data_IF_150516547670
#
_entry.id   IF_150516547670
#
_cell.length_a   1.000
_cell.length_b   1.000
_cell.length_c   1.000
_cell.angle_alpha   90.00
_cell.angle_beta   90.00
_cell.angle_gamma   90.00
#
_symmetry.space_group_name_H-M   'P 1'
#
loop_
_entity.id
_entity.type
_entity.pdbx_description
1 polymer ?
#
# COMPACT_ATOMS: atom_id res chain seq x y z
N UNK A 1 -6.07 34.72 51.41
CA UNK A 1 -5.49 33.43 50.54
C UNK A 1 -5.94 32.17 49.67
N UNK A 2 -7.44 31.95 50.50
CA UNK A 2 -8.20 30.33 50.10
C UNK A 2 -8.79 30.69 49.01
N UNK A 3 -9.61 31.97 48.94
CA UNK A 3 -10.33 32.07 47.88
C UNK A 3 -9.82 32.51 46.01
N UNK A 4 -8.67 32.95 45.89
CA UNK A 4 -7.70 32.72 44.52
C UNK A 4 -7.38 31.94 44.13
N UNK A 5 -6.63 30.81 45.13
CA UNK A 5 -6.54 28.85 44.59
C UNK A 5 -8.11 28.33 44.15
N UNK A 6 -9.08 28.75 44.95
CA UNK A 6 -10.25 28.03 44.34
C UNK A 6 -10.20 28.78 43.05
N UNK A 7 -10.67 29.66 42.75
CA UNK A 7 -10.77 30.45 41.50
C UNK A 7 -9.52 30.33 40.17
N UNK A 8 -8.36 30.30 40.66
CA UNK A 8 -7.61 29.37 39.53
C UNK A 8 -7.71 28.01 39.27
N UNK A 9 -8.18 27.31 40.50
CA UNK A 9 -8.50 25.40 40.02
C UNK A 9 -9.75 25.56 39.23
N UNK A 10 -10.85 25.54 39.18
CA UNK A 10 -12.00 26.39 38.75
C UNK A 10 -11.78 26.81 37.28
N UNK A 11 -10.99 27.61 36.98
CA UNK A 11 -10.78 28.11 35.50
C UNK A 11 -9.53 27.57 34.95
N UNK A 12 -8.65 26.53 35.87
CA UNK A 12 -7.74 25.54 34.98
C UNK A 12 -8.31 24.24 34.78
N UNK A 13 -9.50 23.85 35.15
CA UNK A 13 -10.03 22.49 35.46
C UNK A 13 -10.95 22.96 33.97
N UNK A 14 -11.87 23.86 33.81
CA UNK A 14 -12.97 23.95 33.13
C UNK A 14 -11.64 23.77 31.64
N UNK A 15 -10.86 24.70 31.75
CA UNK A 15 -9.66 24.83 30.42
C UNK A 15 -8.94 23.76 29.94
N UNK A 16 -8.45 22.69 31.32
CA UNK A 16 -8.45 21.35 30.78
C UNK A 16 -9.48 20.44 30.23
N UNK A 17 -11.03 20.35 30.72
CA UNK A 17 -11.92 19.70 30.04
C UNK A 17 -12.14 20.21 28.84
N UNK A 18 -12.19 21.20 28.32
CA UNK A 18 -12.74 22.11 27.20
C UNK A 18 -11.32 21.08 26.10
N UNK A 19 -9.87 21.09 26.37
CA UNK A 19 -9.00 20.43 25.94
C UNK A 19 -9.29 19.33 25.53
N UNK A 20 -9.78 18.66 26.83
CA UNK A 20 -9.83 16.97 26.75
C UNK A 20 -11.32 17.01 25.63
N UNK A 21 -12.39 17.44 25.68
CA UNK A 21 -13.10 17.42 24.91
C UNK A 21 -12.38 17.56 23.24
N UNK A 22 -12.12 18.53 22.83
CA UNK A 22 -11.36 18.53 21.75
C UNK A 22 -10.30 17.78 21.19
N UNK A 23 -9.58 16.93 22.10
CA UNK A 23 -8.95 15.70 21.88
C UNK A 23 -9.55 14.84 21.31
N UNK A 24 -10.86 14.39 22.44
CA UNK A 24 -11.46 13.19 22.13
C UNK A 24 -12.36 13.26 20.56
N UNK A 25 -12.51 14.62 20.30
CA UNK A 25 -13.31 14.81 18.98
C UNK A 25 -12.21 14.53 18.01
N UNK A 26 -11.19 15.46 18.03
CA UNK A 26 -10.00 15.14 17.09
C UNK A 26 -9.74 13.99 16.69
N UNK A 27 -9.67 13.28 17.97
CA UNK A 27 -9.21 11.43 17.64
C UNK A 27 -10.57 10.53 17.11
N UNK A 28 -11.43 11.33 17.57
CA UNK A 28 -12.96 10.46 16.65
C UNK A 28 -13.11 10.42 15.62
N UNK A 29 -12.74 12.25 14.81
CA UNK A 29 -12.49 12.19 13.19
C UNK A 29 -11.88 11.74 12.80
N UNK A 30 -10.25 11.26 13.38
CA UNK A 30 -9.22 10.53 12.97
C UNK A 30 -9.51 8.86 12.79
N UNK A 31 -10.74 8.30 13.72
CA UNK A 31 -11.13 7.22 13.91
C UNK A 31 -12.26 6.53 12.55
N UNK A 32 -12.84 8.13 12.46
CA UNK A 32 -14.18 7.78 11.65
C UNK A 32 -13.30 8.05 9.77
N UNK A 33 -12.11 8.58 9.91
CA UNK A 33 -11.75 9.16 8.50
C UNK A 33 -10.50 7.82 8.35
N UNK A 34 -10.41 6.85 9.38
CA UNK A 34 -9.35 5.48 8.88
C UNK A 34 -10.19 4.29 8.78
N UNK A 35 -11.25 4.18 9.24
CA UNK A 35 -12.20 2.82 9.12
C UNK A 35 -13.43 2.93 8.61
N UNK A 36 -14.14 4.29 8.70
CA UNK A 36 -15.70 4.30 8.49
C UNK A 36 -15.96 5.06 7.04
N UNK A 37 -14.61 5.87 6.70
CA UNK A 37 -15.01 6.79 5.67
C UNK A 37 -14.47 6.38 4.83
N UNK A 38 -14.56 6.44 3.61
CA UNK A 38 -14.58 5.95 2.26
C UNK A 38 -14.05 7.03 1.51
N UNK A 39 -12.53 7.15 0.72
CA UNK A 39 -12.09 7.99 0.43
C UNK A 39 -11.84 9.00 0.99
N UNK A 40 -11.24 9.02 2.69
CA UNK A 40 -11.16 10.10 3.72
C UNK A 40 -9.53 10.13 2.92
N UNK A 41 -9.17 11.90 2.99
CA UNK A 41 -7.84 12.18 3.52
C UNK A 41 -7.50 11.77 4.92
N UNK A 42 -5.94 11.09 5.03
CA UNK A 42 -5.28 10.82 5.67
C UNK A 42 -5.11 11.69 6.99
N UNK A 43 -5.99 11.27 8.24
CA UNK A 43 -5.70 12.50 9.25
C UNK A 43 -4.22 13.00 9.36
N UNK A 44 -4.40 14.10 10.17
CA UNK A 44 -2.57 14.87 10.43
C UNK A 44 -2.08 13.67 11.57
N UNK A 45 -3.15 13.32 12.23
CA UNK A 45 -2.36 12.25 13.24
C UNK A 45 -2.18 11.17 12.33
N UNK A 46 -2.77 9.84 11.90
CA UNK A 46 -2.19 9.02 10.66
C UNK A 46 -0.75 9.22 10.02
N UNK A 47 -0.90 10.27 9.09
CA UNK A 47 0.43 11.07 9.07
C UNK A 47 1.12 10.88 9.52
N UNK A 48 1.40 11.37 10.38
CA UNK A 48 2.69 11.65 11.42
C UNK A 48 2.76 10.06 11.78
N UNK A 49 1.83 8.80 12.23
CA UNK A 49 2.45 7.84 13.04
C UNK A 49 3.26 7.27 11.58
N UNK A 50 2.34 7.45 10.46
CA UNK A 50 2.87 6.72 9.13
C UNK A 50 4.38 6.98 8.96
N UNK A 51 4.88 8.43 9.31
CA UNK A 51 5.83 8.96 8.86
C UNK A 51 7.14 8.09 10.14
N UNK A 52 6.47 8.17 11.28
CA UNK A 52 7.11 7.39 12.38
C UNK A 52 7.73 6.12 11.94
N UNK A 53 7.13 5.69 12.11
CA UNK A 53 6.98 4.14 11.83
C UNK A 53 7.84 3.79 10.66
N UNK A 54 7.31 4.81 9.45
CA UNK A 54 8.59 4.69 7.89
C UNK A 54 9.39 4.70 8.28
N UNK A 55 9.98 5.82 9.08
CA UNK A 55 11.21 6.17 9.72
C UNK A 55 12.14 4.73 10.17
N UNK A 56 11.70 4.38 11.34
CA UNK A 56 12.14 2.91 12.45
C UNK A 56 11.83 2.04 11.19
N UNK A 57 11.27 1.56 10.42
CA UNK A 57 11.63 0.77 9.29
C UNK A 57 13.10 1.54 8.48
N UNK A 58 12.74 2.35 7.88
CA UNK A 58 14.37 2.92 7.26
C UNK A 58 15.38 2.91 7.62
N UNK A 59 15.42 3.42 9.28
CA UNK A 59 16.62 2.94 9.64
C UNK A 59 16.77 0.97 10.23
N UNK A 60 15.96 0.56 10.69
CA UNK A 60 15.73 -1.09 10.70
C UNK A 60 16.69 -1.62 9.34
N UNK A 61 16.19 -1.08 8.24
CA UNK A 61 16.45 -1.82 6.81
C UNK A 61 17.70 -1.03 6.53
N UNK A 62 18.48 -0.23 6.72
CA UNK A 62 19.93 0.80 6.71
C UNK A 62 21.08 -0.69 6.82
N UNK A 63 21.19 -1.63 7.31
CA UNK A 63 22.26 -2.38 7.58
C UNK A 63 21.63 -4.27 6.91
N UNK A 64 20.54 -4.08 6.42
CA UNK A 64 19.98 -5.34 5.68
C UNK A 64 21.13 -5.73 4.45
N UNK A 65 21.74 -6.71 4.44
CA UNK A 65 23.11 -7.07 3.62
C UNK A 65 22.28 -7.48 1.98
N UNK A 66 20.82 -7.89 1.64
CA UNK A 66 20.42 -7.98 0.83
C UNK A 66 18.58 -8.06 0.61
N UNK A 67 18.37 -7.74 -0.59
CA UNK A 67 16.95 -7.29 -0.68
C UNK A 67 15.79 -8.50 0.43
N UNK A 68 16.07 -9.84 -0.07
CA UNK A 68 15.36 -11.06 0.98
C UNK A 68 15.36 -10.46 2.79
N UNK A 69 16.74 -10.08 2.89
CA UNK A 69 16.51 -9.98 4.30
C UNK A 69 15.58 -8.45 4.94
N UNK A 70 16.03 -7.99 3.86
CA UNK A 70 15.38 -6.41 3.88
C UNK A 70 13.56 -6.41 3.67
N UNK A 71 13.19 -7.35 2.83
CA UNK A 71 11.66 -7.38 2.87
C UNK A 71 11.42 -8.49 4.13
N UNK A 72 11.84 -9.42 4.49
CA UNK A 72 11.63 -9.63 5.92
C UNK A 72 11.53 -8.86 7.06
N UNK A 73 12.41 -8.32 7.04
CA UNK A 73 12.20 -6.60 8.15
C UNK A 73 10.86 -6.03 7.73
N UNK A 74 10.78 -6.06 6.43
CA UNK A 74 9.65 -4.65 5.99
C UNK A 74 8.04 -5.16 6.14
N UNK A 75 7.90 -7.08 6.23
CA UNK A 75 6.71 -7.58 6.21
C UNK A 75 6.21 -7.09 7.84
N UNK A 76 6.77 -7.11 8.58
CA UNK A 76 6.71 -6.33 10.02
C UNK A 76 5.71 -5.06 10.12
N UNK A 77 6.28 -3.95 8.96
CA UNK A 77 5.36 -2.30 8.95
C UNK A 77 4.41 -2.35 8.98
N UNK A 78 3.49 -3.53 7.71
CA UNK A 78 1.72 -2.31 8.15
C UNK A 78 1.26 -3.42 9.41
N UNK A 79 1.59 -4.52 10.05
CA UNK A 79 0.84 -5.10 11.08
C UNK A 79 1.48 -4.00 12.35
N UNK A 80 3.07 -3.34 12.62
CA UNK A 80 3.27 -2.48 13.46
C UNK A 80 2.77 -0.94 13.31
N UNK A 81 2.13 -0.59 12.05
CA UNK A 81 2.02 0.38 11.69
C UNK A 81 0.36 0.63 12.23
N UNK A 82 -0.52 -0.61 12.00
CA UNK A 82 -1.56 -0.75 12.97
C UNK A 82 -1.85 -0.82 14.27
N UNK A 83 -0.91 -1.60 15.09
CA UNK A 83 -0.72 -1.65 16.41
C UNK A 83 -0.27 -0.14 16.76
N UNK A 84 0.42 0.32 16.51
CA UNK A 84 0.98 2.18 16.73
C UNK A 84 -0.20 2.83 16.57
N UNK A 85 -1.01 2.73 15.64
CA UNK A 85 -2.20 3.54 15.28
C UNK A 85 -2.98 3.42 16.79
N UNK A 86 -3.45 2.00 16.40
CA UNK A 86 -4.59 1.81 17.57
C UNK A 86 -3.86 2.29 19.04
N UNK A 87 -3.25 2.11 19.26
CA UNK A 87 -2.35 2.72 20.28
C UNK A 87 -2.39 4.40 20.80
N UNK A 88 -1.83 5.02 19.67
CA UNK A 88 -2.02 6.49 19.64
C UNK A 88 -4.01 6.75 20.16
N UNK A 89 -4.46 6.02 19.02
CA UNK A 89 -6.02 6.34 19.08
C UNK A 89 -6.56 6.37 20.93
N UNK A 90 -6.17 4.95 21.49
CA UNK A 90 -5.99 4.83 23.30
C UNK A 90 -5.62 5.49 23.61
N UNK A 91 -4.29 5.99 23.55
CA UNK A 91 -4.03 7.35 24.19
C UNK A 91 -4.38 8.26 23.95
N UNK A 92 -4.62 8.96 23.01
CA UNK A 92 -5.35 10.26 23.10
C UNK A 92 -6.72 10.42 23.36
N UNK A 93 -7.19 8.99 23.72
CA UNK A 93 -8.93 8.96 24.11
C UNK A 93 -8.73 9.09 25.99
N UNK A 94 -7.53 8.14 25.92
CA UNK A 94 -7.04 7.96 27.58
C UNK A 94 -6.73 9.33 28.13
N UNK A 95 -6.00 10.18 27.11
CA UNK A 95 -5.70 11.53 28.20
C UNK A 95 -7.03 12.66 27.55
N UNK A 96 -7.76 12.57 26.99
CA UNK A 96 -8.86 13.13 26.31
C UNK A 96 -9.56 13.40 27.45
N UNK A 97 -10.30 11.73 28.00
CA UNK A 97 -10.96 11.69 29.19
C UNK A 97 -10.24 11.70 30.37
N UNK A 98 -9.28 11.66 30.88
CA UNK A 98 -8.37 12.01 31.92
C UNK A 98 -8.80 14.13 32.06
N UNK A 99 -8.25 14.53 31.12
CA UNK A 99 -8.64 16.31 30.78
C UNK A 99 -10.40 16.53 31.05
N UNK A 100 -10.77 15.86 30.67
CA UNK A 100 -12.25 15.52 30.57
C UNK A 100 -12.93 15.53 32.24
N UNK A 101 -11.93 14.59 32.76
CA UNK A 101 -12.38 14.24 34.62
C UNK A 101 -11.94 15.18 35.85
N UNK A 102 -10.70 16.05 35.14
CA UNK A 102 -9.85 16.89 35.48
C UNK A 102 -10.62 17.43 37.13
N UNK A 103 -11.79 18.41 36.73
CA UNK A 103 -12.47 19.63 37.16
C UNK A 103 -13.35 18.60 38.42
N UNK A 104 -13.28 17.44 38.48
CA UNK A 104 -13.98 16.65 39.50
C UNK A 104 -12.84 15.74 40.62
N UNK A 105 -12.50 15.73 39.81
CA UNK A 105 -11.04 14.80 40.68
C UNK A 105 -10.03 15.54 41.29
N UNK A 106 -9.54 15.05 42.48
CA UNK A 106 -8.15 16.11 43.38
C UNK A 106 -6.81 16.39 42.70
N UNK A 107 -6.57 15.76 41.73
CA UNK A 107 -5.82 15.69 40.92
C UNK A 107 -5.26 14.89 39.52
N UNK A 108 -4.55 15.08 38.71
CA UNK A 108 -4.37 14.40 37.26
C UNK A 108 -4.02 12.96 37.68
N UNK A 109 -3.74 12.63 38.51
CA UNK A 109 -3.08 11.15 38.53
C UNK A 109 -4.48 10.38 38.93
N UNK A 110 -5.49 10.88 39.93
CA UNK A 110 -6.49 9.79 39.94
C UNK A 110 -7.65 10.32 39.03
N UNK A 111 -7.82 11.68 38.18
CA UNK A 111 -8.84 11.60 36.81
C UNK A 111 -7.81 10.56 35.54
N UNK A 112 -6.89 10.17 35.66
CA UNK A 112 -5.75 8.96 34.96
C UNK A 112 -6.38 8.01 35.66
N UNK A 113 -6.72 7.79 36.81
CA UNK A 113 -7.00 6.32 37.06
C UNK A 113 -8.08 5.52 37.02
N UNK A 114 -9.10 6.68 36.86
CA UNK A 114 -10.49 6.89 36.54
C UNK A 114 -10.50 6.76 34.86
N UNK A 115 -10.36 7.80 34.48
CA UNK A 115 -10.39 7.72 32.84
C UNK A 115 -9.90 6.14 32.46
N UNK A 116 -8.85 5.77 33.07
CA UNK A 116 -7.91 4.32 32.72
C UNK A 116 -9.72 2.92 32.66
N UNK A 117 -9.62 3.30 34.04
CA UNK A 117 -10.52 2.43 34.57
C UNK A 117 -11.79 2.17 34.09
N UNK A 118 -12.45 3.46 33.35
CA UNK A 118 -13.50 3.38 32.63
C UNK A 118 -13.33 3.18 31.12
N UNK A 119 -12.53 3.42 30.32
CA UNK A 119 -12.06 3.30 28.88
C UNK A 119 -12.05 2.01 28.50
N UNK A 120 -10.54 1.51 29.77
CA UNK A 120 -10.48 -0.51 29.49
C UNK A 120 -11.52 -1.55 30.39
N UNK A 121 -12.72 -0.70 30.26
CA UNK A 121 -14.00 -1.16 30.96
C UNK A 121 -13.45 -2.16 32.28
N UNK A 122 -12.53 -1.71 33.47
CA UNK A 122 -11.83 -2.45 34.63
C UNK A 122 -13.00 -2.16 35.54
N UNK A 123 -13.63 -0.66 35.76
CA UNK A 123 -14.46 -0.30 36.25
C UNK A 123 -14.27 -0.45 37.99
N UNK A 124 -13.02 -0.22 38.64
CA UNK A 124 -12.71 -0.25 40.13
C UNK A 124 -12.22 1.08 40.28
N UNK A 125 -12.12 2.15 39.22
CA UNK A 125 -12.10 3.53 39.42
C UNK A 125 -12.91 4.13 39.46
N UNK A 126 -14.52 5.37 40.24
CA UNK A 126 -15.24 6.16 39.60
C UNK A 126 -15.59 6.84 40.47
N UNK A 127 -16.29 8.22 40.34
CA UNK A 127 -16.68 9.42 41.04
C UNK A 127 -17.96 9.22 41.14
N UNK A 128 -18.72 9.26 42.01
CA UNK A 128 -20.60 8.68 42.12
C UNK A 128 -21.07 10.23 42.20
N UNK A 129 -20.88 10.70 41.22
CA UNK A 129 -21.66 12.43 40.34
C UNK A 129 -22.12 12.45 39.27
N UNK A 130 -22.92 12.90 38.82
CA UNK A 130 -23.32 13.05 37.40
C UNK A 130 -22.89 13.19 36.45
N UNK A 131 -22.05 14.05 36.60
CA UNK A 131 -21.10 14.90 35.53
C UNK A 131 -20.25 13.66 35.43
N UNK A 132 -19.44 13.08 36.09
CA UNK A 132 -18.14 12.15 35.78
C UNK A 132 -19.11 10.67 35.34
N UNK A 133 -19.68 10.15 35.93
CA UNK A 133 -20.29 9.10 35.57
C UNK A 133 -21.07 9.29 33.65
N UNK A 134 -21.47 10.47 33.59
CA UNK A 134 -21.28 10.31 31.72
C UNK A 134 -20.60 10.37 30.81
N UNK A 135 -19.38 10.71 31.64
CA UNK A 135 -17.92 10.80 30.91
C UNK A 135 -17.49 9.42 30.91
N UNK A 136 -17.71 8.57 32.19
CA UNK A 136 -17.65 7.53 32.43
C UNK A 136 -18.06 6.53 31.31
N UNK A 137 -19.42 6.44 31.21
CA UNK A 137 -20.05 6.13 30.30
C UNK A 137 -19.62 5.91 28.80
N UNK A 138 -19.36 7.04 28.69
CA UNK A 138 -18.68 7.48 27.18
C UNK A 138 -17.49 7.10 26.96
N UNK A 139 -16.30 7.22 27.98
CA UNK A 139 -15.19 6.36 27.78
C UNK A 139 -15.26 4.92 27.53
N UNK A 140 -16.29 3.99 28.71
CA UNK A 140 -16.02 2.52 28.37
C UNK A 140 -16.62 2.17 26.81
N UNK A 141 -17.69 3.00 26.77
CA UNK A 141 -18.57 2.85 25.51
C UNK A 141 -17.46 3.17 24.12
N UNK A 142 -16.88 4.73 24.12
CA UNK A 142 -15.22 4.62 22.83
C UNK A 142 -14.34 3.59 23.19
N UNK A 143 -14.15 3.09 24.32
CA UNK A 143 -13.13 2.11 24.11
C UNK A 143 -13.45 0.19 23.72
N UNK A 144 -14.73 0.38 24.08
CA UNK A 144 -15.52 -1.02 23.21
C UNK A 144 -15.39 -0.57 22.27
N UNK A 145 -16.28 0.63 21.41
CA UNK A 145 -16.65 0.49 20.12
C UNK A 145 -15.03 0.81 19.09
N UNK A 146 -13.66 0.98 19.55
CA UNK A 146 -12.48 0.98 19.15
C UNK A 146 -12.09 -0.44 18.96
N UNK A 147 -12.32 -1.05 19.74
CA UNK A 147 -11.60 -2.51 19.89
C UNK A 147 -12.47 -3.02 18.88
N UNK A 148 -13.97 -3.09 19.41
CA UNK A 148 -15.07 -3.44 18.15
C UNK A 148 -14.03 -3.31 16.88
N UNK A 149 -14.22 -2.48 16.48
CA UNK A 149 -14.13 -1.72 15.47
C UNK A 149 -13.19 -2.49 14.55
N UNK A 150 -11.27 -2.37 15.59
CA UNK A 150 -10.47 -2.96 14.70
C UNK A 150 -10.34 -4.48 14.87
N UNK A 151 -11.40 -5.09 15.68
CA UNK A 151 -11.57 -6.69 15.64
C UNK A 151 -12.02 -6.82 14.02
N UNK A 152 -13.41 -5.72 13.53
CA UNK A 152 -14.04 -6.16 12.86
C UNK A 152 -12.97 -5.55 11.06
N UNK A 153 -12.27 -4.64 11.60
CA UNK A 153 -11.72 -4.20 10.24
C UNK A 153 -10.44 -5.33 9.85
N UNK A 154 -9.76 -5.98 10.46
CA UNK A 154 -8.54 -7.11 10.57
C UNK A 154 -9.32 -7.80 9.36
N UNK A 155 -10.53 -8.97 9.67
CA UNK A 155 -11.05 -9.78 8.65
C UNK A 155 -11.00 -8.95 6.84
N UNK A 156 -11.14 -7.74 6.70
CA UNK A 156 -11.68 -7.34 5.67
C UNK A 156 -10.88 -6.75 4.82
N UNK A 157 -9.46 -6.60 5.66
CA UNK A 157 -8.06 -6.05 5.44
C UNK A 157 -7.62 -7.89 4.78
N UNK A 158 -7.79 -8.57 5.20
CA UNK A 158 -6.89 -9.83 5.10
C UNK A 158 -7.52 -10.43 4.03
N UNK A 159 -8.80 -10.34 4.04
CA UNK A 159 -9.78 -10.76 2.63
C UNK A 159 -9.50 -9.82 1.36
N UNK A 160 -8.88 -8.80 2.00
CA UNK A 160 -8.60 -8.01 0.31
C UNK A 160 -7.36 -7.98 0.12
N UNK A 161 -6.35 -8.44 1.13
CA UNK A 161 -5.06 -8.67 0.96
C UNK A 161 -4.98 -10.02 0.22
N UNK A 162 -5.49 -11.40 0.62
CA UNK A 162 -6.00 -12.77 -0.05
C UNK A 162 -6.37 -12.68 -1.12
N UNK A 163 -7.11 -11.89 -1.75
CA UNK A 163 -7.59 -11.62 -3.16
C UNK A 163 -6.98 -11.10 -4.03
N UNK A 164 -5.87 -9.95 -3.37
CA UNK A 164 -5.11 -9.64 -4.35
C UNK A 164 -3.87 -10.84 -4.67
N UNK A 165 -3.18 -11.44 -3.77
CA UNK A 165 -2.11 -12.04 -3.74
C UNK A 165 -2.14 -13.46 -4.53
N UNK A 166 -3.74 -13.77 -4.30
CA UNK A 166 -4.21 -14.84 -5.46
C UNK A 166 -3.42 -14.58 -6.96
N UNK A 167 -3.67 -13.53 -7.52
CA UNK A 167 -3.41 -13.21 -8.94
C UNK A 167 -1.95 -12.63 -9.14
N UNK A 168 -1.34 -12.79 -7.88
CA UNK A 168 0.28 -12.06 -7.74
C UNK A 168 1.32 -13.19 -7.67
N UNK A 169 0.46 -14.29 -7.23
CA UNK A 169 1.08 -15.51 -6.83
C UNK A 169 1.12 -16.09 -8.13
N UNK A 170 -0.06 -16.51 -8.99
CA UNK A 170 -0.17 -17.10 -10.36
C UNK A 170 0.77 -16.22 -11.40
N UNK A 171 1.10 -15.49 -11.27
CA UNK A 171 1.96 -13.98 -11.95
C UNK A 171 3.31 -14.72 -12.35
N UNK A 172 3.82 -15.28 -11.18
CA UNK A 172 5.13 -16.02 -11.07
C UNK A 172 5.03 -16.88 -12.03
N UNK A 173 4.50 -17.21 -12.56
CA UNK A 173 4.58 -18.69 -13.25
C UNK A 173 4.95 -17.89 -14.77
N UNK A 174 4.17 -17.20 -14.57
CA UNK A 174 4.16 -16.51 -16.14
C UNK A 174 5.11 -14.88 -16.50
N UNK A 175 5.53 -14.52 -15.70
CA UNK A 175 6.27 -13.51 -15.67
C UNK A 175 7.83 -13.79 -15.12
N UNK A 176 7.90 -14.89 -14.43
CA UNK A 176 9.25 -14.51 -13.94
C UNK A 176 8.92 -14.21 -12.39
N UNK A 177 9.74 -14.65 -11.16
CA UNK A 177 10.05 -14.33 -10.12
C UNK A 177 11.58 -13.75 -9.98
N UNK A 178 11.55 -12.02 -9.76
CA UNK A 178 10.75 -11.30 -10.10
C UNK A 178 9.79 -10.82 -11.04
N UNK A 179 8.77 -10.12 -11.60
CA UNK A 179 7.96 -10.48 -12.52
C UNK A 179 8.46 -9.32 -13.45
N UNK A 180 8.29 -9.92 -14.91
CA UNK A 180 9.16 -9.06 -15.47
C UNK A 180 8.12 -9.19 -17.01
N UNK A 181 7.41 -7.63 -17.81
CA UNK A 181 6.60 -7.84 -18.92
C UNK A 181 7.08 -8.08 -20.20
N UNK A 182 8.39 -8.22 -20.30
CA UNK A 182 8.93 -8.70 -21.49
C UNK A 182 9.14 -10.66 -21.33
N UNK A 183 9.29 -11.26 -19.80
CA UNK A 183 9.55 -12.65 -19.93
C UNK A 183 8.01 -13.29 -19.46
N UNK A 184 6.81 -12.35 -19.16
CA UNK A 184 5.40 -12.50 -19.65
C UNK A 184 5.31 -12.73 -21.32
N UNK A 185 5.89 -11.73 -21.96
CA UNK A 185 5.51 -12.39 -23.34
C UNK A 185 6.41 -13.39 -23.65
N UNK A 186 7.53 -13.58 -23.57
CA UNK A 186 8.63 -14.76 -23.99
C UNK A 186 7.59 -15.99 -22.96
N UNK A 187 7.22 -16.46 -22.02
CA UNK A 187 6.63 -17.22 -21.84
C UNK A 187 5.50 -17.64 -22.08
N UNK A 188 4.71 -16.95 -22.78
CA UNK A 188 3.62 -17.19 -23.42
C UNK A 188 4.13 -18.31 -24.92
N UNK A 189 5.27 -17.97 -25.86
CA UNK A 189 5.73 -18.72 -26.35
C UNK A 189 7.02 -20.06 -26.04
N UNK A 190 7.11 -20.37 -25.05
CA UNK A 190 7.67 -21.40 -24.87
C UNK A 190 6.65 -22.85 -24.64
N UNK A 191 5.09 -22.82 -24.69
CA UNK A 191 4.03 -23.06 -24.24
C UNK A 191 3.53 -24.50 -25.01
N UNK A 192 4.13 -24.06 -26.58
CA UNK A 192 3.02 -25.19 -27.35
C UNK A 192 2.35 -23.44 -28.08
N UNK A 193 1.94 -24.14 -29.55
CA UNK A 193 1.29 -22.92 -29.97
C UNK A 193 -0.36 -22.48 -29.48
N UNK A 194 -0.28 -22.15 -28.56
CA UNK A 194 -1.43 -22.16 -28.10
C UNK A 194 -1.97 -20.62 -28.60
N UNK A 195 -3.50 -20.82 -28.78
CA UNK A 195 -4.05 -19.59 -29.82
C UNK A 195 -4.04 -17.95 -28.76
N UNK A 196 -4.35 -16.80 -29.82
CA UNK A 196 -4.34 -15.63 -29.27
C UNK A 196 -4.92 -15.38 -28.15
N UNK A 197 -5.71 -16.57 -27.43
CA UNK A 197 -6.90 -16.15 -26.54
C UNK A 197 -6.38 -16.43 -24.96
N UNK A 198 -5.07 -16.61 -25.07
CA UNK A 198 -4.58 -16.66 -23.09
C UNK A 198 -4.00 -15.40 -23.02
N UNK A 199 -3.39 -14.53 -23.71
CA UNK A 199 -2.82 -13.15 -23.89
C UNK A 199 -4.58 -11.92 -23.19
N UNK A 200 -5.07 -12.42 -23.82
CA UNK A 200 -6.62 -11.60 -23.98
C UNK A 200 -7.44 -12.22 -22.49
N UNK A 201 -7.36 -13.74 -22.32
CA UNK A 201 -7.79 -13.50 -21.12
C UNK A 201 -7.18 -13.29 -19.65
N UNK A 202 -5.99 -13.11 -19.87
CA UNK A 202 -4.92 -12.64 -18.60
C UNK A 202 -5.25 -10.86 -18.93
N UNK A 203 -4.98 -10.01 -19.84
CA UNK A 203 -5.72 -8.35 -19.71
C UNK A 203 -7.05 -8.34 -19.24
N UNK A 204 -8.18 -8.92 -19.62
CA UNK A 204 -9.41 -9.27 -18.82
C UNK A 204 -9.34 -9.43 -17.50
N UNK A 205 -8.51 -10.39 -17.06
CA UNK A 205 -8.29 -10.48 -15.27
C UNK A 205 -7.81 -9.83 -14.90
N UNK A 206 -6.67 -9.08 -15.45
CA UNK A 206 -5.66 -8.09 -14.81
C UNK A 206 -6.58 -6.58 -14.73
N UNK A 207 -7.62 -6.69 -15.66
CA UNK A 207 -8.21 -5.64 -16.08
C UNK A 207 -9.02 -5.50 -14.82
N UNK A 208 -9.96 -6.60 -14.40
CA UNK A 208 -10.78 -6.57 -13.40
C UNK A 208 -9.99 -6.31 -12.04
N UNK A 209 -8.78 -7.18 -12.03
CA UNK A 209 -8.16 -6.96 -10.68
C UNK A 209 -7.32 -5.84 -10.42
N UNK A 210 -7.39 -4.85 -11.63
CA UNK A 210 -6.55 -3.22 -11.27
C UNK A 210 -7.94 -2.60 -10.82
N UNK A 211 -8.77 -2.77 -11.60
CA UNK A 211 -9.95 -1.90 -10.56
C UNK A 211 -10.16 -2.55 -9.27
N UNK A 212 -9.97 -3.56 -8.83
CA UNK A 212 -10.56 -4.02 -7.54
C UNK A 212 -9.57 -3.95 -6.71
N UNK A 213 -7.90 -3.42 -7.00
CA UNK A 213 -7.07 -3.69 -6.06
C UNK A 213 -6.77 -1.79 -6.25
N UNK A 214 -7.15 -0.97 -7.17
CA UNK A 214 -7.61 0.45 -7.15
C UNK A 214 -8.47 1.00 -5.94
N UNK A 215 -9.98 0.13 -5.28
CA UNK A 215 -10.83 0.70 -4.83
C UNK A 215 -10.43 0.21 -3.42
N UNK A 216 -10.00 -1.07 -3.28
CA UNK A 216 -9.70 -1.62 -1.93
C UNK A 216 -8.05 -0.80 -1.67
N UNK A 217 -7.15 -0.73 -2.26
CA UNK A 217 -5.43 0.10 -1.81
C UNK A 217 -6.37 1.05 -1.41
N UNK A 218 -6.86 2.28 -2.20
CA UNK A 218 -7.16 3.63 -2.20
C UNK A 218 -8.21 3.77 -0.74
N UNK A 219 -9.22 2.90 -0.40
CA UNK A 219 -10.14 2.77 0.96
C UNK A 219 -9.57 2.66 1.99
N UNK A 220 -8.37 1.57 1.91
CA UNK A 220 -7.41 0.93 2.68
C UNK A 220 -5.98 0.92 2.44
N UNK A 221 -5.05 2.03 2.74
CA UNK A 221 -4.02 2.41 2.23
C UNK A 221 -3.06 1.56 2.85
N UNK A 222 -3.36 0.85 4.28
CA UNK A 222 -2.79 0.37 4.79
C UNK A 222 -1.98 -1.19 3.82
N UNK A 223 -2.83 -1.72 2.86
CA UNK A 223 -3.11 -2.60 1.99
C UNK A 223 -1.19 -2.46 1.22
N UNK A 224 -1.36 -1.00 0.81
CA UNK A 224 -0.08 -0.83 -0.18
C UNK A 224 1.15 -1.62 0.63
N UNK A 225 1.63 -1.80 1.44
CA UNK A 225 3.03 -1.62 2.40
C UNK A 225 2.31 -3.25 2.68
N UNK A 226 1.41 -3.91 2.15
CA UNK A 226 1.48 -5.17 2.80
C UNK A 226 2.44 -6.21 2.25
N UNK A 227 3.62 -6.85 2.19
CA UNK A 227 4.35 -7.76 1.84
C UNK A 227 3.68 -8.86 0.77
N UNK A 228 4.18 -9.93 -0.73
CA UNK A 228 3.49 -10.58 -0.57
C UNK A 228 4.25 -11.57 -0.09
N UNK A 229 3.83 -13.19 -0.04
CA UNK A 229 4.74 -14.39 1.23
C UNK A 229 5.88 -14.55 0.41
N UNK A 230 6.41 -14.58 -0.64
CA UNK A 230 7.27 -14.51 -1.15
C UNK A 230 8.30 -13.69 -1.54
N UNK A 231 9.52 -12.96 -0.90
CA UNK A 231 10.30 -11.73 -0.98
C UNK A 231 10.18 -11.23 -2.58
N UNK A 232 10.24 -12.31 -3.59
CA UNK A 232 10.49 -11.42 -5.02
C UNK A 232 9.03 -11.67 -5.71
N UNK A 233 8.07 -11.56 -4.60
CA UNK A 233 6.51 -11.17 -5.58
C UNK A 233 6.09 -9.77 -5.27
N UNK A 234 5.48 -8.81 -5.99
CA UNK A 234 5.05 -7.84 -5.69
C UNK A 234 3.56 -7.51 -6.65
N UNK A 235 2.53 -7.12 -5.69
CA UNK A 235 1.70 -7.26 -6.94
C UNK A 235 1.62 -5.39 -7.52
N UNK A 236 2.70 -4.49 -6.85
CA UNK A 236 2.99 -3.19 -7.69
C UNK A 236 4.24 -4.03 -8.66
N UNK A 237 5.02 -4.51 -8.46
CA UNK A 237 5.84 -5.17 -9.93
C UNK A 237 5.06 -6.01 -10.66
N UNK A 238 4.55 -6.29 -9.83
CA UNK A 238 3.32 -7.74 -11.24
C UNK A 238 2.25 -6.84 -11.50
N UNK A 239 1.60 -5.69 -11.85
CA UNK A 239 1.00 -4.87 -12.10
C UNK A 239 1.65 -4.40 -13.66
N UNK A 240 2.92 -3.75 -12.81
CA UNK A 240 4.01 -3.33 -13.61
C UNK A 240 4.23 -3.77 -14.90
N UNK A 241 4.44 -5.34 -14.77
CA UNK A 241 4.83 -6.46 -15.66
C UNK A 241 3.58 -6.49 -16.55
N UNK A 242 2.83 -6.66 -16.33
CA UNK A 242 1.54 -6.79 -17.03
C UNK A 242 1.33 -5.92 -18.24
N UNK A 243 1.00 -4.01 -17.31
CA UNK A 243 1.27 -3.20 -18.44
C UNK A 243 1.94 -2.95 -19.15
N UNK A 244 3.47 -3.20 -19.12
CA UNK A 244 4.72 -3.75 -19.52
C UNK A 244 4.75 -4.53 -21.09
N UNK A 245 4.10 -5.34 -20.36
CA UNK A 245 3.33 -6.43 -22.05
C UNK A 245 2.60 -6.25 -22.50
N UNK A 246 1.44 -5.33 -21.87
CA UNK A 246 0.43 -4.91 -22.92
C UNK A 246 0.80 -3.95 -24.03
N UNK A 247 1.85 -2.85 -23.33
CA UNK A 247 2.80 -1.81 -23.91
C UNK A 247 3.17 -2.34 -24.81
N UNK A 248 4.03 -3.42 -25.10
CA UNK A 248 5.27 -3.99 -26.08
C UNK A 248 4.33 -4.99 -26.97
N UNK A 249 3.27 -5.51 -26.48
CA UNK A 249 2.11 -6.20 -27.69
C UNK A 249 1.53 -4.94 -28.50
N UNK A 250 0.93 -3.81 -27.95
CA UNK A 250 0.24 -3.25 -29.08
C UNK A 250 1.66 -2.13 -29.46
N UNK A 251 2.70 -2.38 -28.95
CA UNK A 251 3.49 -1.29 -29.89
C UNK A 251 4.16 -2.63 -31.03
N UNK A 252 4.67 -3.35 -30.58
CA UNK A 252 5.54 -4.71 -31.70
C UNK A 252 4.58 -5.48 -32.47
N UNK A 253 3.71 -5.22 -32.35
CA UNK A 253 2.12 -6.40 -32.83
C UNK A 253 0.47 -5.40 -33.07
N UNK A 254 1.05 -4.66 -34.06
CA UNK A 254 -0.19 -4.07 -34.66
C UNK A 254 -1.32 -4.69 -34.86
N UNK A 255 -1.09 -5.80 -35.93
CA UNK A 255 -2.04 -7.01 -36.13
C UNK A 255 -2.43 -7.44 -34.97
N UNK A 256 -2.26 -7.44 -33.55
CA UNK A 256 -2.47 -7.83 -31.97
C UNK A 256 -3.45 -6.64 -31.83
N UNK A 257 -3.63 -5.44 -32.06
CA UNK A 257 -4.22 -4.03 -31.34
C UNK A 257 -5.74 -4.99 -31.62
N UNK A 258 -5.55 -4.90 -30.08
CA UNK A 258 -7.56 -5.52 -28.82
C UNK A 258 -7.73 -4.50 -28.44
N UNK A 259 -9.01 -4.50 -27.99
CA UNK A 259 -9.49 -3.85 -27.32
C UNK A 259 -8.77 -4.13 -25.19
N UNK A 260 -8.96 -5.40 -25.35
CA UNK A 260 -8.55 -5.96 -24.14
C UNK A 260 -7.16 -5.43 -23.13
N UNK A 261 -5.90 -5.69 -24.29
CA UNK A 261 -4.40 -4.85 -23.60
C UNK A 261 -4.71 -3.43 -23.27
N UNK A 262 -5.67 -2.43 -24.04
CA UNK A 262 -5.90 -1.23 -24.07
C UNK A 262 -6.60 -1.06 -22.73
N UNK A 263 -7.94 -1.53 -22.39
CA UNK A 263 -8.60 -1.58 -21.34
C UNK A 263 -7.81 -1.69 -19.70
N UNK A 264 -6.89 -3.21 -19.97
CA UNK A 264 -5.99 -3.38 -19.28
C UNK A 264 -4.91 -2.37 -18.92
N UNK A 265 -4.04 -1.35 -19.71
CA UNK A 265 -3.47 -0.09 -19.47
C UNK A 265 -4.39 0.57 -18.75
N UNK A 266 -5.40 1.07 -19.78
CA UNK A 266 -6.38 2.18 -18.86
C UNK A 266 -6.32 1.92 -17.35
N UNK A 267 -7.28 1.14 -17.26
CA UNK A 267 -7.38 0.31 -15.78
C UNK A 267 -6.30 0.62 -14.93
N UNK A 268 -5.18 -0.66 -15.18
CA UNK A 268 -4.31 -0.19 -14.43
C UNK A 268 -3.42 1.06 -13.98
N UNK A 269 -3.03 1.50 -15.10
CA UNK A 269 -2.40 3.09 -14.55
C UNK A 269 -3.57 4.22 -13.88
N UNK A 270 -5.10 3.43 -14.07
CA UNK A 270 -5.73 4.26 -13.08
C UNK A 270 -5.83 4.10 -11.81
N UNK A 271 -5.58 2.62 -11.71
CA UNK A 271 -5.65 2.03 -10.53
C UNK A 271 -4.02 2.34 -10.02
N UNK A 272 -2.99 2.90 -10.54
CA UNK A 272 -1.98 2.94 -9.69
C UNK A 272 -2.04 4.56 -9.84
N UNK A 273 -2.54 5.14 -10.13
CA UNK A 273 -2.91 6.98 -9.95
C UNK A 273 -4.18 7.06 -8.69
N UNK A 274 -4.77 6.38 -7.99
CA UNK A 274 -6.04 6.37 -7.53
C UNK A 274 -5.26 6.13 -5.84
N UNK A 275 -4.19 4.56 -6.04
CA UNK A 275 -3.91 4.02 -4.79
C UNK A 275 -2.75 5.45 -4.50
N UNK A 276 -1.55 6.34 -5.24
CA UNK A 276 -0.60 7.26 -5.42
C UNK A 276 -1.54 8.39 -4.60
N UNK A 277 -2.38 9.02 -4.93
CA UNK A 277 -3.59 10.04 -4.24
C UNK A 277 -3.37 9.11 -3.06
N UNK A 278 -4.29 8.65 -2.88
CA UNK A 278 -4.43 7.67 -1.57
C UNK A 278 -3.51 7.96 -0.58
N UNK A 279 -2.21 7.21 -0.91
CA UNK A 279 -1.09 7.14 -0.27
C UNK A 279 -0.34 8.77 -0.09
N UNK A 280 -0.37 10.10 -0.66
CA UNK A 280 -0.30 11.10 -0.82
C UNK A 280 1.27 11.36 -1.59
N UNK A 281 1.34 10.38 -2.73
CA UNK A 281 2.33 10.48 -4.20
C UNK A 281 1.70 11.85 -5.12
N UNK A 282 2.45 12.70 -5.33
CA UNK A 282 2.18 13.60 -6.14
C UNK A 282 1.84 12.77 -7.91
N UNK A 283 0.85 13.14 -8.65
CA UNK A 283 0.31 11.94 -9.70
C UNK A 283 0.18 13.44 -10.73
N UNK A 284 0.17 13.12 -12.07
CA UNK A 284 -0.32 13.46 -13.01
C UNK A 284 -1.16 12.89 -13.84
N UNK A 285 -2.13 13.37 -14.11
CA UNK A 285 -3.48 13.18 -14.52
C UNK A 285 -3.59 12.61 -16.07
N UNK A 286 -2.98 13.57 -16.62
CA UNK A 286 -2.63 13.73 -17.66
C UNK A 286 -1.42 14.17 -18.96
N UNK A 287 -0.41 12.84 -18.61
CA UNK A 287 0.80 12.89 -19.01
C UNK A 287 0.90 13.05 -20.65
N UNK A 288 1.71 14.19 -21.23
CA UNK A 288 1.80 14.61 -22.58
C UNK A 288 2.56 13.09 -23.21
N UNK A 289 1.94 12.81 -24.36
CA UNK A 289 3.12 11.33 -24.34
C UNK A 289 4.05 11.69 -24.93
N UNK A 290 4.52 13.10 -25.86
CA UNK A 290 5.95 13.04 -26.09
C UNK A 290 6.88 13.35 -24.30
N UNK A 291 6.16 13.39 -23.31
CA UNK A 291 7.15 13.60 -22.46
C UNK A 291 8.30 12.17 -22.28
N UNK A 292 9.28 12.47 -22.39
CA UNK A 292 9.87 10.83 -21.97
C UNK A 292 9.86 10.44 -20.83
N UNK A 293 10.40 9.16 -20.79
CA UNK A 293 10.21 7.94 -20.09
C UNK A 293 11.45 7.87 -19.52
N UNK A 294 12.00 7.27 -18.29
CA UNK A 294 13.58 7.38 -17.41
C UNK A 294 13.74 5.88 -18.14
N UNK A 295 12.62 4.96 -18.30
CA UNK A 295 13.26 3.67 -19.22
C UNK A 295 13.89 4.11 -20.65
N UNK A 296 15.29 3.52 -20.55
CA UNK A 296 16.31 3.94 -21.63
C UNK A 296 15.96 2.98 -22.49
N UNK A 297 15.64 3.94 -23.92
CA UNK A 297 15.61 3.00 -25.03
C UNK A 297 17.20 1.63 -25.01
N UNK A 298 17.90 1.69 -24.63
CA UNK A 298 18.93 0.57 -24.59
C UNK A 298 18.39 -0.53 -23.66
N UNK A 299 17.70 -0.24 -22.84
CA UNK A 299 17.01 -1.63 -21.89
C UNK A 299 15.82 -1.81 -22.66
N UNK A 300 15.09 -0.72 -23.44
CA UNK A 300 13.90 -1.61 -24.17
C UNK A 300 14.25 -1.89 -25.37
N UNK A 301 14.89 -2.00 -26.37
CA UNK A 301 15.86 -2.73 -27.42
C UNK A 301 16.26 -4.21 -26.59
N UNK A 302 17.24 -4.32 -25.74
CA UNK A 302 17.57 -5.92 -25.15
C UNK A 302 16.60 -6.57 -24.66
N UNK A 303 15.50 -5.59 -24.28
CA UNK A 303 14.03 -6.82 -23.58
C UNK A 303 13.54 -7.12 -25.24
N UNK A 304 13.54 -6.25 -26.01
CA UNK A 304 13.04 -7.19 -27.74
C UNK A 304 13.83 -8.04 -28.18
N UNK A 305 15.12 -7.82 -27.90
CA UNK A 305 15.66 -8.64 -29.14
C UNK A 305 15.87 -9.99 -27.64
N UNK A 306 15.81 -9.94 -27.08
CA UNK A 306 14.69 -11.27 -25.81
C UNK A 306 13.46 -11.79 -26.47
N UNK A 307 12.53 -11.09 -26.37
CA UNK A 307 11.52 -11.50 -27.41
C UNK A 307 11.87 -11.93 -28.88
N UNK A 308 12.61 -11.40 -29.79
CA UNK A 308 12.99 -12.08 -30.62
C UNK A 308 14.16 -13.54 -30.75
N UNK A 309 14.77 -13.19 -29.79
CA UNK A 309 15.34 -14.91 -29.55
C UNK A 309 14.34 -15.56 -29.40
N UNK A 310 13.36 -15.59 -28.79
CA UNK A 310 12.42 -17.32 -28.40
C UNK A 310 11.29 -16.71 -29.29
N UNK A 311 11.20 -15.99 -30.85
CA UNK A 311 10.53 -16.38 -31.72
C UNK A 311 9.18 -15.67 -31.39
N UNK A 312 9.31 -14.85 -30.25
CA UNK A 312 7.71 -13.83 -29.94
C UNK A 312 7.42 -12.98 -31.70
N UNK A 313 6.24 -12.82 -31.99
CA UNK A 313 6.31 -12.15 -33.61
C UNK A 313 6.81 -10.92 -33.12
N UNK A 314 7.19 -9.91 -33.94
CA UNK A 314 7.59 -8.68 -34.00
C UNK A 314 7.42 -8.11 -35.67
N UNK A 315 6.33 -7.19 -35.48
CA UNK A 315 6.06 -6.88 -37.02
C UNK A 315 6.48 -5.24 -37.39
N UNK A 316 6.82 -4.60 -36.14
CA UNK A 316 7.60 -3.66 -36.51
C UNK A 316 9.15 -3.32 -35.98
N UNK A 317 9.83 -2.80 -36.36
CA UNK A 317 11.43 -2.71 -35.62
C UNK A 317 11.27 -1.69 -34.32
N UNK A 318 12.33 -2.25 -33.37
CA UNK A 318 12.20 -1.34 -32.51
C UNK A 318 12.52 0.14 -32.25
N UNK A 319 13.03 0.17 -33.24
CA UNK A 319 12.71 1.93 -33.75
C UNK A 319 11.47 2.34 -34.12
N UNK A 320 10.83 1.83 -34.77
CA UNK A 320 9.58 2.34 -35.15
C UNK A 320 8.58 2.22 -34.04
N UNK A 321 8.81 0.69 -33.22
CA UNK A 321 7.55 0.52 -32.25
C UNK A 321 8.41 1.25 -30.60
N UNK A 322 9.15 2.16 -30.74
CA UNK A 322 9.91 2.88 -29.92
C UNK A 322 8.38 4.41 -29.32
N UNK A 323 8.26 5.15 -30.58
CA UNK A 323 7.42 5.99 -29.85
C UNK A 323 6.23 5.56 -29.69
N UNK A 324 5.68 4.27 -29.84
CA UNK A 324 4.57 4.23 -29.27
C UNK A 324 4.94 3.32 -28.04
N UNK A 325 5.58 2.85 -27.99
CA UNK A 325 5.62 2.00 -26.39
C UNK A 325 5.91 3.16 -25.34
N UNK A 326 6.84 3.92 -25.37
CA UNK A 326 6.99 5.29 -24.62
C UNK A 326 5.39 6.02 -24.17
N UNK A 327 4.77 6.04 -25.42
CA UNK A 327 3.35 6.94 -25.57
C UNK A 327 2.11 5.78 -24.32
N UNK A 328 2.67 4.75 -24.48
CA UNK A 328 1.53 4.56 -23.25
C UNK A 328 2.46 4.02 -21.90
N UNK A 329 4.01 3.85 -21.90
CA UNK A 329 4.83 4.28 -20.84
C UNK A 329 4.39 5.12 -20.14
N UNK A 330 4.65 5.98 -20.50
CA UNK A 330 4.30 7.67 -20.11
C UNK A 330 2.90 7.89 -18.89
N UNK A 331 1.59 7.23 -18.99
CA UNK A 331 1.02 7.20 -18.41
C UNK A 331 1.09 6.28 -17.03
N UNK A 332 1.94 5.19 -16.33
CA UNK A 332 2.07 4.50 -15.16
C UNK A 332 3.76 4.58 -15.05
N UNK A 333 5.03 4.83 -15.84
CA UNK A 333 6.12 4.63 -15.23
C UNK A 333 6.40 5.69 -13.87
N UNK A 334 6.16 6.86 -14.10
CA UNK A 334 6.54 7.62 -13.31
C UNK A 334 5.68 7.19 -11.72
N UNK A 335 4.42 6.80 -11.37
CA UNK A 335 3.24 6.49 -10.59
C UNK A 335 4.07 5.30 -10.39
N UNK A 336 4.22 4.64 -11.20
CA UNK A 336 4.76 2.98 -10.60
C UNK A 336 5.86 3.23 -9.69
N UNK A 337 6.96 3.94 -10.60
CA UNK A 337 8.52 4.11 -9.60
C UNK A 337 8.47 5.13 -8.12
N UNK A 338 7.31 5.98 -8.13
CA UNK A 338 7.46 6.59 -6.65
C UNK A 338 6.50 5.43 -6.07
N UNK A 339 5.66 4.73 -5.99
CA UNK A 339 4.70 3.60 -5.33
C UNK A 339 6.34 2.50 -4.83
N UNK A 340 6.90 2.54 -6.04
CA UNK A 340 7.98 1.30 -5.43
C UNK A 340 9.13 1.48 -4.64
N UNK A 341 9.55 3.00 -4.55
CA UNK A 341 10.36 3.56 -4.24
C UNK A 341 9.67 3.55 -2.94
N UNK A 342 8.57 4.11 -2.56
CA UNK A 342 7.84 4.47 -1.22
C UNK A 342 7.62 3.36 -0.53
N UNK A 343 7.13 1.94 -0.82
CA UNK A 343 6.67 0.51 -0.43
C UNK A 343 8.25 -0.33 -0.46
N UNK A 344 9.43 0.32 -1.25
CA UNK A 344 10.44 -0.49 -1.24
C UNK A 344 10.10 -1.78 -1.94
N UNK A 345 10.02 -2.09 -2.80
CA UNK A 345 9.36 -3.46 -3.56
C UNK A 345 10.62 -3.72 -4.31
N UNK A 346 10.18 -4.94 -4.82
CA UNK A 346 11.75 -5.88 -5.42
C UNK A 346 12.51 -4.88 -6.49
N UNK A 347 13.57 -4.82 -6.51
CA UNK A 347 14.11 -4.12 -7.37
C UNK A 347 14.46 -4.51 -8.80
N UNK A 348 13.13 -4.91 -9.10
CA UNK A 348 13.16 -5.82 -10.73
C UNK A 348 13.17 -5.10 -11.66
N UNK A 349 13.73 -5.67 -13.01
CA UNK A 349 13.99 -4.82 -14.05
C UNK A 349 13.06 -4.06 -14.63
N UNK A 350 12.65 -2.43 -15.24
CA UNK A 350 11.99 -1.99 -15.40
C UNK A 350 11.20 -1.37 -14.20
N UNK A 351 11.29 -1.82 -12.63
CA UNK A 351 10.50 -0.72 -11.97
C UNK A 351 11.36 0.27 -11.24
N UNK A 352 12.49 1.21 -11.77
CA UNK A 352 12.63 2.13 -11.37
C UNK A 352 13.69 1.70 -10.17
N UNK A 353 14.10 3.20 -9.36
CA UNK A 353 15.28 3.20 -8.34
C UNK A 353 14.41 2.99 -7.31
N UNK A 354 15.67 2.22 -6.09
CA UNK A 354 15.06 2.76 -4.52
C UNK A 354 15.70 3.18 -3.65
N UNK A 355 15.34 3.38 -2.74
CA UNK A 355 15.40 4.58 -1.57
C UNK A 355 16.96 4.20 -1.29
N UNK A 356 17.77 2.99 -1.65
CA UNK A 356 19.09 2.46 -0.87
C UNK A 356 19.18 2.23 -2.42
N UNK A 357 21.08 1.87 -2.38
CA UNK A 357 21.91 1.39 -3.54
C UNK A 357 21.21 -0.27 -4.26
N UNK A 358 20.56 -0.19 -5.05
CA UNK A 358 20.26 -1.44 -5.43
C UNK A 358 19.94 -1.93 -7.05
N UNK A 359 20.60 -2.67 -7.43
CA UNK A 359 20.61 -3.80 -8.83
C UNK A 359 19.67 -4.39 -8.96
N UNK A 360 18.63 -3.83 -10.55
CA UNK A 360 17.46 -4.69 -11.10
C UNK A 360 17.96 -6.14 -10.86
N UNK A 361 17.18 -6.51 -10.52
CA UNK A 361 17.04 -8.49 -10.02
C UNK A 361 16.26 -8.57 -11.17
N UNK A 362 16.80 -9.72 -13.04
CA UNK A 362 16.41 -10.70 -13.94
C UNK A 362 15.42 -11.67 -13.01
N UNK A 363 13.96 -11.59 -13.83
CA UNK A 363 13.32 -12.86 -13.54
C UNK A 363 14.15 -13.97 -13.66
N UNK A 364 14.49 -15.07 -12.51
CA UNK A 364 14.40 -16.60 -12.76
C UNK A 364 14.02 -17.15 -13.08
N UNK A 365 14.58 -17.94 -14.33
CA UNK A 365 14.40 -19.22 -14.73
C UNK A 365 14.55 -20.51 -14.65
N UNK A 366 13.41 -21.24 -14.10
CA UNK A 366 14.11 -22.51 -13.56
C UNK A 366 14.94 -23.24 -14.89
N UNK A 367 15.55 -24.30 -14.81
CA UNK A 367 16.73 -25.17 -15.82
C UNK A 367 15.06 -25.75 -16.00
N UNK A 368 15.47 -26.13 -17.56
CA UNK A 368 14.59 -26.97 -18.24
C UNK A 368 15.43 -28.51 -17.68
N UNK A 369 14.76 -29.02 -16.45
CA UNK A 369 15.26 -30.60 -16.24
C UNK A 369 14.88 -31.90 -17.29
N UNK A 370 15.65 -31.92 -18.12
CA UNK A 370 15.13 -33.34 -19.02
C UNK A 370 15.46 -34.69 -18.01
N UNK A 371 14.75 -35.68 -18.04
CA UNK A 371 15.67 -37.01 -17.84
C UNK A 371 16.43 -37.73 -18.56
N UNK A 372 17.79 -38.14 -18.00
CA UNK A 372 18.70 -38.51 -18.63
C UNK A 372 19.64 -37.22 -19.86
N UNK A 373 19.55 -36.15 -19.67
CA UNK A 373 20.08 -35.00 -20.56
C UNK A 373 20.92 -33.55 -19.59
N UNK A 374 22.01 -33.22 -20.63
CA UNK A 374 22.63 -32.13 -20.27
C UNK A 374 21.35 -30.80 -20.13
N UNK A 375 21.90 -29.90 -19.21
CA UNK A 375 20.92 -28.58 -18.70
C UNK A 375 21.50 -27.80 -19.72
N UNK A 376 20.18 -26.98 -20.53
CA UNK A 376 20.15 -26.05 -21.31
C UNK A 376 19.55 -24.90 -20.15
N UNK A 377 20.43 -23.86 -20.30
CA UNK A 377 19.81 -22.85 -19.42
C UNK A 377 18.97 -21.60 -20.27
#
# INVERSE_FOLDING_TARGET
MCMGQLDGRAAGGIGAAVMGGLLVAVVTVSVARTLVITRARPSGLTRSVRRAVNSLFVLLTRSAPDYPTRDRILAAQPVTFLAVMLATWLAGYFLGYTLLLFPWEPGLAESAREAGSSLFTLGFATTATAGPSVIDFLAAGTGLLIVALQIAYLPTLYSAFNRRETEVTLLAARAGSPPWGPELLARTRYGTQLGEDDLTELYRLWERWAADIGESHSNYPVLVWFRSPQPRHSWLVGLLAVLDSAALLLALCPSRDRIEPRLCLRMGFTALRQIAFAVGIPVDEDPDPDSGIRLSYGEYRAAVARLTEVGFPVERTPEEAWPHFRGWRVNYESTAYALAAATDAVPSLWSGPRRWPSHPIPPVRPADRRPGGENRA
#
